data_IF_120282135784
#
_entry.id   IF_120282135784
#
_cell.length_a   1.000
_cell.length_b   1.000
_cell.length_c   1.000
_cell.angle_alpha   90.00
_cell.angle_beta   90.00
_cell.angle_gamma   90.00
#
_symmetry.space_group_name_H-M   'P 1'
#
loop_
_entity.id
_entity.type
_entity.pdbx_description
1 polymer ?
#
# COMPACT_ATOMS: atom_id res chain seq x y z
N UNK A 1 19.29 28.66 -0.57
CA UNK A 1 19.51 27.47 -1.11
C UNK A 1 17.83 26.83 -0.58
N UNK A 2 16.73 27.02 -1.82
CA UNK A 2 15.44 26.38 -1.40
C UNK A 2 15.00 24.75 -1.33
N UNK A 3 15.01 24.70 -0.78
CA UNK A 3 14.67 23.11 -0.05
C UNK A 3 12.72 22.50 -0.30
N UNK A 4 12.35 23.47 -0.49
CA UNK A 4 10.92 23.47 -1.12
C UNK A 4 10.71 24.40 -2.30
N UNK A 5 9.86 23.82 -3.45
CA UNK A 5 9.29 24.69 -4.42
C UNK A 5 7.97 24.13 -4.23
N UNK A 6 7.24 25.38 -3.92
CA UNK A 6 5.97 25.77 -4.38
C UNK A 6 5.66 26.08 -6.10
N UNK A 7 4.36 25.00 -6.08
CA UNK A 7 3.58 25.12 -8.06
C UNK A 7 2.42 25.55 -7.33
N UNK A 8 1.50 26.57 -8.33
CA UNK A 8 0.53 27.44 -8.51
C UNK A 8 -0.25 26.23 -8.79
N UNK A 9 -1.21 25.48 -7.79
CA UNK A 9 -2.10 24.86 -8.03
C UNK A 9 -3.16 24.58 -9.30
N UNK A 10 -3.24 26.10 -9.77
CA UNK A 10 -4.11 25.99 -10.91
C UNK A 10 -3.18 26.03 -11.99
N UNK A 11 -1.87 26.07 -12.19
CA UNK A 11 -0.90 25.76 -13.41
C UNK A 11 -1.01 24.01 -13.34
N UNK A 12 -0.91 22.95 -12.16
CA UNK A 12 -0.94 21.69 -11.93
C UNK A 12 -2.36 21.39 -13.01
N UNK A 13 -2.45 19.92 -13.25
CA UNK A 13 -3.23 18.91 -13.47
C UNK A 13 -4.41 18.74 -12.28
N UNK A 14 -5.67 18.63 -12.46
CA UNK A 14 -7.01 18.51 -11.16
C UNK A 14 -6.43 17.20 -10.91
N UNK A 15 -6.07 16.27 -11.48
CA UNK A 15 -5.31 14.85 -10.65
C UNK A 15 -4.34 15.12 -9.72
N UNK A 16 -3.48 15.88 -10.25
CA UNK A 16 -2.36 16.02 -9.06
C UNK A 16 -2.78 16.57 -7.74
N UNK A 17 -3.77 17.53 -8.12
CA UNK A 17 -4.25 18.30 -7.07
C UNK A 17 -4.85 17.30 -6.24
N UNK A 18 -6.15 16.37 -6.73
CA UNK A 18 -7.01 15.74 -5.74
C UNK A 18 -6.04 14.75 -5.23
N UNK A 19 -5.44 14.16 -6.28
CA UNK A 19 -4.36 13.07 -5.01
C UNK A 19 -3.22 13.89 -4.14
N UNK A 20 -2.72 15.12 -4.24
CA UNK A 20 -1.91 15.79 -3.11
C UNK A 20 -3.46 15.68 -1.81
N UNK A 21 -4.72 16.54 -2.23
CA UNK A 21 -5.36 16.29 -1.43
C UNK A 21 -6.22 15.34 -1.00
N UNK A 22 -6.06 13.90 -1.42
CA UNK A 22 -6.27 12.76 -1.05
C UNK A 22 -5.38 12.41 -0.15
N UNK A 23 -4.03 12.18 -0.43
CA UNK A 23 -3.21 11.66 0.58
C UNK A 23 -2.57 12.82 1.47
N UNK A 24 -2.92 13.84 1.70
CA UNK A 24 -2.54 14.92 2.58
C UNK A 24 -4.13 14.46 4.05
N UNK A 25 -5.37 14.04 3.22
CA UNK A 25 -6.60 14.19 4.33
C UNK A 25 -6.42 12.65 5.12
N UNK A 26 -6.16 11.86 3.98
CA UNK A 26 -6.01 10.39 4.95
C UNK A 26 -4.49 10.59 5.62
N UNK A 27 -3.25 11.13 5.53
CA UNK A 27 -2.41 11.16 6.37
C UNK A 27 -2.63 12.00 7.62
N UNK A 28 -3.48 12.81 7.68
CA UNK A 28 -3.68 13.65 9.05
C UNK A 28 -4.80 12.75 9.51
N UNK A 29 -5.50 12.02 8.75
CA UNK A 29 -6.34 11.10 9.70
C UNK A 29 -5.65 9.96 10.60
N UNK A 30 -4.85 9.78 9.51
CA UNK A 30 -4.13 8.43 9.83
C UNK A 30 -3.41 8.84 11.51
N UNK A 31 -2.53 10.13 11.44
CA UNK A 31 -2.00 10.29 12.57
C UNK A 31 -3.15 10.70 13.77
N UNK A 32 -4.28 11.69 13.20
CA UNK A 32 -4.98 11.67 14.42
C UNK A 32 -5.83 10.32 14.67
N UNK A 33 -6.19 9.56 13.89
CA UNK A 33 -6.17 8.12 14.81
C UNK A 33 -5.20 7.59 15.58
N UNK A 34 -4.15 7.62 15.31
CA UNK A 34 -2.62 6.81 15.68
C UNK A 34 -2.67 7.27 16.93
N UNK A 35 -2.68 9.20 16.99
CA UNK A 35 -2.92 9.66 18.74
C UNK A 35 -3.92 9.51 19.23
N UNK A 36 -5.19 9.27 18.99
CA UNK A 36 -6.40 8.82 19.50
C UNK A 36 -6.06 7.42 20.37
N UNK A 37 -5.68 6.43 19.61
CA UNK A 37 -5.61 4.83 19.78
C UNK A 37 -4.61 4.92 20.83
N UNK A 38 -3.78 5.78 20.66
CA UNK A 38 -2.34 5.85 21.76
C UNK A 38 -2.88 6.25 22.96
N UNK A 39 -3.88 7.65 22.72
CA UNK A 39 -4.44 7.77 24.25
C UNK A 39 -5.31 6.98 24.54
N UNK A 40 -5.97 6.25 23.88
CA UNK A 40 -6.49 4.63 24.26
C UNK A 40 -6.21 3.55 24.98
N UNK A 41 -4.70 3.91 24.91
CA UNK A 41 -3.78 2.38 25.41
C UNK A 41 -3.38 1.61 24.31
N UNK A 42 -3.77 1.98 23.43
CA UNK A 42 -3.40 1.01 22.05
C UNK A 42 -2.60 1.46 21.04
N UNK A 43 -0.86 0.89 20.86
CA UNK A 43 0.33 1.40 20.81
C UNK A 43 0.34 0.88 19.27
N UNK A 44 -0.14 -0.10 18.45
CA UNK A 44 -0.30 -0.54 17.10
C UNK A 44 -0.15 0.41 16.18
N UNK A 45 -1.03 1.31 16.20
CA UNK A 45 -1.33 2.58 15.23
C UNK A 45 -0.34 3.50 15.21
N UNK A 46 0.54 3.94 16.45
CA UNK A 46 1.85 4.64 16.38
C UNK A 46 3.08 3.88 16.03
N UNK A 47 3.16 2.52 16.16
CA UNK A 47 4.05 2.00 16.00
C UNK A 47 3.84 1.82 14.20
N UNK A 48 2.90 1.71 13.46
CA UNK A 48 2.68 1.02 12.31
C UNK A 48 3.21 2.87 11.82
N UNK A 49 2.96 3.38 11.93
CA UNK A 49 3.13 4.76 11.81
C UNK A 49 4.42 5.66 10.97
N UNK A 50 4.98 5.27 12.14
CA UNK A 50 6.51 5.55 12.31
C UNK A 50 7.28 4.26 11.33
N UNK A 51 6.95 2.83 11.73
CA UNK A 51 6.93 2.18 10.69
C UNK A 51 6.86 2.07 9.49
N UNK A 52 6.23 2.59 8.61
CA UNK A 52 5.51 3.34 7.48
C UNK A 52 6.88 4.10 7.08
N UNK A 53 6.81 5.23 7.62
CA UNK A 53 7.32 6.73 7.62
C UNK A 53 8.80 6.15 7.49
N UNK A 54 9.49 5.05 8.12
CA UNK A 54 10.52 4.89 7.92
C UNK A 54 11.27 4.31 6.99
N UNK A 55 10.23 2.99 6.55
CA UNK A 55 10.00 2.51 4.97
C UNK A 55 9.93 3.01 4.24
N UNK A 56 9.05 4.30 3.93
CA UNK A 56 9.23 4.95 2.82
C UNK A 56 10.13 6.15 2.66
N UNK A 57 11.00 6.66 3.97
CA UNK A 57 12.10 7.13 3.63
C UNK A 57 13.18 6.67 3.71
N UNK A 58 12.83 5.34 3.92
CA UNK A 58 14.52 4.56 3.07
C UNK A 58 14.39 4.15 1.84
N UNK A 59 12.99 3.84 1.12
CA UNK A 59 12.65 3.78 -0.34
C UNK A 59 13.39 4.85 -0.62
N UNK A 60 12.46 5.69 -0.76
CA UNK A 60 12.56 7.05 -1.71
C UNK A 60 13.55 7.40 -1.45
N UNK A 61 14.49 7.87 -0.61
CA UNK A 61 15.89 8.60 -0.14
C UNK A 61 16.36 7.20 -0.57
N UNK A 62 16.62 5.92 -0.61
CA UNK A 62 17.31 5.08 -1.46
C UNK A 62 17.32 4.76 -2.76
N UNK A 63 15.60 4.59 -3.29
CA UNK A 63 15.78 4.32 -4.54
C UNK A 63 15.77 5.32 -5.43
N UNK A 64 14.83 6.58 -5.45
CA UNK A 64 15.05 7.27 -6.40
C UNK A 64 16.19 8.70 -6.75
N UNK A 65 16.52 8.60 -5.42
CA UNK A 65 18.04 9.53 -5.10
C UNK A 65 19.20 8.73 -5.71
N UNK A 66 18.93 7.94 -5.98
CA UNK A 66 20.44 6.49 -6.46
C UNK A 66 20.33 6.03 -7.83
N UNK A 67 18.24 5.25 -8.06
CA UNK A 67 18.68 4.66 -9.51
C UNK A 67 18.30 5.90 -10.29
N UNK A 68 17.90 6.53 -11.01
CA UNK A 68 17.39 8.06 -11.42
C UNK A 68 16.75 7.44 -12.80
N UNK A 69 15.26 6.27 -12.25
CA UNK A 69 14.55 5.28 -13.08
C UNK A 69 13.42 5.84 -13.59
N UNK A 70 13.26 7.04 -13.18
CA UNK A 70 12.01 7.98 -13.33
C UNK A 70 12.03 9.36 -12.82
N UNK A 71 11.31 10.28 -14.18
CA UNK A 71 11.34 11.86 -13.39
C UNK A 71 9.56 11.80 -12.63
N UNK A 72 10.06 12.94 -11.74
CA UNK A 72 8.72 13.09 -10.64
C UNK A 72 8.17 14.41 -11.77
N UNK A 73 6.56 14.52 -11.91
CA UNK A 73 6.26 15.23 -12.35
C UNK A 73 5.68 16.43 -11.32
N UNK A 74 4.63 17.34 -11.99
CA UNK A 74 5.07 18.92 -10.92
C UNK A 74 3.43 18.56 -9.90
N UNK A 75 4.09 18.74 -8.57
CA UNK A 75 2.83 18.69 -7.43
C UNK A 75 2.86 20.01 -6.81
N UNK A 76 1.74 19.88 -5.53
CA UNK A 76 1.84 21.72 -5.46
C UNK A 76 3.01 22.01 -4.61
N UNK A 77 3.06 20.81 -3.56
CA UNK A 77 4.58 20.84 -3.01
C UNK A 77 5.84 20.20 -3.62
N UNK A 78 6.94 20.40 -3.95
CA UNK A 78 7.95 19.63 -4.16
C UNK A 78 9.05 19.61 -2.99
N UNK A 79 9.91 18.63 -2.86
CA UNK A 79 10.81 18.47 -1.82
C UNK A 79 12.37 18.99 -3.36
N UNK A 80 12.64 20.28 -3.38
CA UNK A 80 13.89 19.80 -3.74
C UNK A 80 15.22 18.86 -3.15
N UNK A 81 15.11 17.87 -3.56
CA UNK A 81 16.51 17.14 -3.75
C UNK A 81 17.45 17.84 -4.11
N UNK A 82 17.35 18.31 -5.40
CA UNK A 82 18.92 18.29 -6.45
C UNK A 82 19.63 19.99 -5.84
N UNK A 83 19.22 20.84 -4.93
CA UNK A 83 19.65 21.57 -3.94
C UNK A 83 20.27 20.99 -3.26
N UNK A 84 20.62 20.10 -2.75
CA UNK A 84 21.28 19.17 -1.30
C UNK A 84 22.70 18.76 -2.74
N UNK A 85 23.37 19.14 -2.47
CA UNK A 85 24.89 18.42 -2.97
C UNK A 85 24.61 16.86 -3.52
N UNK A 86 24.58 16.09 -2.37
CA UNK A 86 24.36 15.12 -2.13
C UNK A 86 23.51 13.96 -3.73
N UNK A 87 22.64 14.84 -3.97
CA UNK A 87 21.60 14.64 -4.70
C UNK A 87 21.61 15.40 -5.73
N UNK A 88 22.68 15.98 -6.71
CA UNK A 88 22.56 16.85 -7.50
C UNK A 88 22.38 16.11 -8.91
N UNK A 89 21.63 16.38 -9.63
CA UNK A 89 20.90 15.26 -10.91
C UNK A 89 20.02 14.25 -10.65
N UNK A 90 19.47 14.22 -9.05
CA UNK A 90 18.23 13.60 -9.09
C UNK A 90 16.82 14.60 -9.48
N UNK A 91 15.31 14.26 -9.03
CA UNK A 91 14.38 14.99 -9.82
C UNK A 91 13.72 15.52 -8.40
N UNK A 92 13.24 16.71 -8.69
CA UNK A 92 12.27 17.05 -7.17
C UNK A 92 11.73 16.04 -6.96
N UNK A 93 11.50 15.63 -6.03
CA UNK A 93 10.10 14.60 -5.45
C UNK A 93 8.61 15.37 -4.52
N UNK A 94 7.72 15.03 -5.27
CA UNK A 94 6.51 15.61 -4.52
C UNK A 94 6.27 15.56 -3.17
N UNK A 95 6.20 16.25 -2.51
CA UNK A 95 5.65 15.93 -0.80
C UNK A 95 4.70 14.86 -0.48
N UNK A 96 3.78 14.36 -1.57
CA UNK A 96 3.20 13.31 -0.75
C UNK A 96 3.70 12.16 -0.81
N UNK A 97 4.95 11.99 -1.43
CA UNK A 97 6.21 10.63 -1.15
C UNK A 97 5.97 10.75 0.27
N UNK A 98 6.52 11.54 0.91
CA UNK A 98 7.38 11.54 2.53
C UNK A 98 5.74 10.96 3.03
N UNK A 99 4.46 11.07 2.95
CA UNK A 99 3.70 10.29 3.84
C UNK A 99 2.95 9.25 3.01
N UNK A 100 3.16 8.96 1.68
CA UNK A 100 2.65 8.20 0.93
C UNK A 100 2.78 6.73 1.73
N UNK A 101 3.81 6.21 2.13
CA UNK A 101 3.75 4.71 2.80
C UNK A 101 2.51 5.01 4.14
N UNK A 102 3.07 5.84 4.71
CA UNK A 102 2.05 6.15 6.32
C UNK A 102 0.52 6.25 5.61
N UNK A 103 0.05 6.49 4.41
CA UNK A 103 -0.99 6.23 4.05
C UNK A 103 -1.77 4.95 3.77
N UNK A 104 -0.52 4.77 2.73
CA UNK A 104 -1.41 2.78 2.23
C UNK A 104 -1.21 1.89 3.24
N UNK A 105 -0.17 1.53 3.63
CA UNK A 105 -0.14 1.03 4.84
C UNK A 105 -0.70 0.91 6.13
N UNK A 106 -1.40 2.05 5.99
CA UNK A 106 -2.38 2.21 7.12
C UNK A 106 -3.48 1.28 7.20
N UNK A 107 -4.14 2.03 5.60
CA UNK A 107 -5.11 1.52 5.16
C UNK A 107 -5.67 0.05 5.24
N UNK A 108 -4.24 -0.84 4.35
CA UNK A 108 -4.22 -1.75 4.11
C UNK A 108 -3.96 -3.09 5.42
N UNK A 109 -3.09 -2.21 6.33
CA UNK A 109 -3.56 -2.82 8.17
C UNK A 109 -4.54 -2.88 7.80
N UNK A 110 -5.34 -2.21 8.49
CA UNK A 110 -6.64 -1.87 8.60
C UNK A 110 -7.22 -2.44 8.21
N UNK A 111 -7.49 -3.01 6.89
CA UNK A 111 -8.04 -3.86 6.07
C UNK A 111 -7.88 -5.53 6.45
N UNK A 112 -6.67 -5.54 6.43
CA UNK A 112 -5.54 -6.45 6.88
C UNK A 112 -6.49 -7.23 8.29
N UNK A 113 -6.41 -6.38 9.33
CA UNK A 113 -6.79 -6.77 10.67
C UNK A 113 -8.40 -7.32 10.39
N UNK A 114 -9.01 -6.28 10.09
CA UNK A 114 -10.72 -6.35 9.74
C UNK A 114 -11.32 -7.66 9.25
N UNK A 115 -10.12 -7.92 8.43
CA UNK A 115 -10.33 -9.44 7.49
C UNK A 115 -10.36 -10.57 8.75
N UNK A 116 -9.86 -10.58 10.13
CA UNK A 116 -10.15 -12.00 10.88
C UNK A 116 -9.01 -13.36 10.48
N UNK A 117 -8.17 -13.05 9.70
CA UNK A 117 -8.07 -14.32 8.67
C UNK A 117 -6.64 -14.85 9.99
N UNK A 118 -6.55 -15.80 11.01
CA UNK A 118 -5.75 -16.71 11.55
C UNK A 118 -4.48 -16.40 11.40
N UNK A 119 -3.95 -16.84 10.44
CA UNK A 119 -2.64 -17.66 10.05
C UNK A 119 -2.39 -15.50 9.73
N UNK A 120 -0.76 -15.30 10.17
CA UNK A 120 -0.08 -13.88 9.92
C UNK A 120 0.04 -13.78 8.42
N UNK A 121 0.91 -14.94 8.02
CA UNK A 121 1.79 -15.21 6.49
C UNK A 121 0.03 -15.02 5.67
N UNK A 122 -1.04 -15.93 5.87
CA UNK A 122 -2.16 -15.41 4.85
C UNK A 122 -2.31 -14.00 4.82
N UNK A 123 -2.65 -13.50 6.11
CA UNK A 123 -3.28 -12.35 6.57
C UNK A 123 -2.02 -11.06 5.88
N UNK A 124 -0.90 -11.34 5.90
CA UNK A 124 0.09 -10.88 5.19
C UNK A 124 0.14 -10.88 3.95
N UNK A 125 0.25 -11.88 3.27
CA UNK A 125 -0.15 -12.11 1.44
C UNK A 125 -1.68 -11.57 1.06
N UNK A 126 -2.64 -11.64 1.72
CA UNK A 126 -3.85 -10.89 1.47
C UNK A 126 -3.79 -9.71 1.63
N UNK A 127 -3.13 -8.64 2.02
CA UNK A 127 -2.28 -7.85 2.51
C UNK A 127 -1.53 -6.88 1.19
N UNK A 128 -0.52 -7.86 0.98
CA UNK A 128 0.23 -8.20 -0.44
C UNK A 128 -0.52 -7.74 -1.58
N UNK A 129 -1.70 -8.61 -1.68
CA UNK A 129 -2.35 -8.63 -3.17
C UNK A 129 -3.47 -7.25 -2.53
N UNK A 130 -3.68 -7.02 -1.52
CA UNK A 130 -5.15 -5.57 -1.80
C UNK A 130 -3.55 -4.44 -1.72
N UNK A 131 -2.67 -4.23 -1.41
CA UNK A 131 -1.80 -3.32 -1.74
C UNK A 131 -1.42 -3.43 -3.97
N UNK A 132 -1.61 -4.34 -4.33
CA UNK A 132 -1.70 -4.44 -5.76
C UNK A 132 -2.83 -3.53 -6.25
N UNK A 133 -4.18 -4.46 -5.57
CA UNK A 133 -4.98 -3.41 -6.23
C UNK A 133 -5.34 -2.09 -5.54
N UNK A 134 -4.39 -1.38 -4.43
CA UNK A 134 -4.51 0.09 -4.49
C UNK A 134 -3.71 0.63 -5.08
N UNK A 135 -2.86 0.03 -5.42
CA UNK A 135 -2.05 0.78 -5.88
C UNK A 135 -1.73 0.84 -7.83
N UNK A 136 -2.81 -0.10 -8.17
CA UNK A 136 -3.03 -0.65 -9.61
C UNK A 136 -3.62 0.80 -10.54
N UNK A 137 -5.01 1.83 -9.55
CA UNK A 137 -4.98 3.01 -9.80
C UNK A 137 -4.30 4.21 -10.04
N UNK A 138 -3.05 4.45 -8.78
CA UNK A 138 -2.30 5.01 -8.90
C UNK A 138 -1.37 5.11 -9.64
N UNK A 139 -0.49 3.67 -9.77
CA UNK A 139 0.14 3.37 -10.44
C UNK A 139 -0.20 3.43 -12.20
N UNK A 140 -0.61 3.20 -12.61
CA UNK A 140 -1.51 3.24 -14.07
C UNK A 140 -1.84 4.88 -14.48
N UNK A 141 -2.48 5.47 -13.41
CA UNK A 141 -3.11 6.91 -13.78
C UNK A 141 -1.72 8.26 -13.29
N UNK A 142 -0.43 7.36 -12.76
CA UNK A 142 0.16 8.66 -12.64
C UNK A 142 1.59 8.07 -14.14
N UNK A 143 1.30 7.03 -15.12
CA UNK A 143 1.93 7.12 -16.10
C UNK A 143 1.40 7.35 -17.04
N UNK A 144 -0.11 8.01 -17.43
CA UNK A 144 -0.73 8.44 -18.21
C UNK A 144 0.14 9.78 -18.90
N UNK A 145 -0.07 9.99 -20.32
CA UNK A 145 0.82 10.56 -21.29
C UNK A 145 -0.20 12.57 -20.80
N UNK A 146 -1.48 12.30 -20.54
CA UNK A 146 -1.93 13.58 -20.09
C UNK A 146 -2.27 13.69 -18.29
N UNK A 147 -1.69 12.81 -17.51
CA UNK A 147 -1.29 13.33 -16.31
C UNK A 147 -0.44 13.52 -15.58
N UNK A 148 0.97 12.27 -16.31
CA UNK A 148 2.68 12.90 -15.86
C UNK A 148 2.60 12.80 -14.43
N UNK A 149 2.20 11.93 -13.44
CA UNK A 149 2.27 12.12 -11.82
C UNK A 149 3.78 11.56 -12.16
N UNK A 150 4.26 10.83 -13.07
CA UNK A 150 5.74 10.04 -13.18
C UNK A 150 6.06 9.58 -15.04
N UNK A 151 7.33 9.71 -15.08
CA UNK A 151 7.45 9.11 -16.10
C UNK A 151 8.48 8.35 -16.07
N UNK A 152 8.62 7.51 -16.69
CA UNK A 152 9.42 6.68 -16.15
C UNK A 152 10.98 6.33 -17.90
N UNK A 153 12.23 5.77 -16.94
CA UNK A 153 13.03 5.33 -18.25
C UNK A 153 12.69 4.55 -19.06
N UNK A 154 12.21 4.71 -20.31
CA UNK A 154 12.26 3.55 -21.41
C UNK A 154 13.20 3.06 -21.53
N UNK A 155 14.74 3.27 -21.12
CA UNK A 155 15.68 2.49 -21.10
C UNK A 155 16.66 1.97 -20.31
N UNK A 156 15.64 1.88 -19.26
CA UNK A 156 15.84 1.43 -17.73
C UNK A 156 15.97 0.01 -17.83
N UNK A 157 16.94 -1.01 -17.78
CA UNK A 157 17.02 -2.38 -18.16
C UNK A 157 16.22 -3.14 -17.41
N UNK A 158 15.86 -2.80 -16.24
CA UNK A 158 15.12 -3.47 -15.41
C UNK A 158 13.17 -3.25 -15.55
N UNK A 159 12.55 -2.59 -16.38
CA UNK A 159 11.70 -2.89 -16.61
C UNK A 159 10.72 -3.23 -18.03
N UNK A 160 9.88 -3.76 -17.38
CA UNK A 160 8.95 -4.15 -18.01
C UNK A 160 7.72 -3.67 -18.10
N UNK A 161 7.03 -3.14 -19.44
CA UNK A 161 5.80 -2.30 -18.53
C UNK A 161 4.04 -3.24 -19.00
N UNK A 162 3.53 -3.37 -17.92
CA UNK A 162 2.15 -3.43 -18.36
C UNK A 162 1.06 -2.41 -18.20
N UNK A 163 0.40 -1.97 -19.29
CA UNK A 163 -0.36 -0.70 -19.40
C UNK A 163 0.32 0.75 -18.88
N UNK A 164 1.41 0.85 -18.60
CA UNK A 164 2.58 1.40 -18.73
C UNK A 164 2.71 1.40 -16.72
N UNK A 165 2.56 0.23 -16.14
CA UNK A 165 3.10 -0.19 -15.53
C UNK A 165 4.04 -0.80 -14.85
N UNK A 166 5.44 -0.33 -14.56
CA UNK A 166 6.78 -1.34 -14.87
C UNK A 166 6.43 -2.67 -13.54
N UNK A 167 6.29 -3.89 -14.44
CA UNK A 167 5.99 -5.44 -13.45
C UNK A 167 6.85 -5.60 -12.45
N UNK A 168 8.41 -5.04 -12.49
CA UNK A 168 9.41 -4.87 -11.13
C UNK A 168 8.55 -4.34 -10.28
N UNK A 169 7.75 -3.18 -10.04
CA UNK A 169 6.97 -1.93 -8.72
C UNK A 169 5.78 -2.78 -8.58
N UNK A 170 4.79 -3.21 -9.40
CA UNK A 170 3.72 -4.21 -9.18
C UNK A 170 4.06 -5.53 -8.56
N UNK A 171 5.23 -6.05 -8.35
CA UNK A 171 5.95 -7.06 -7.70
C UNK A 171 6.23 -6.52 -6.31
N UNK A 172 7.13 -5.34 -6.66
CA UNK A 172 7.56 -4.81 -5.42
C UNK A 172 6.64 -4.48 -4.57
N UNK A 173 5.45 -4.04 -4.74
CA UNK A 173 4.20 -3.52 -4.15
C UNK A 173 3.37 -5.33 -3.63
N UNK A 174 3.41 -6.22 -4.22
CA UNK A 174 3.20 -7.35 -3.91
C UNK A 174 3.89 -7.62 -2.26
N UNK A 175 5.34 -8.07 -3.13
CA UNK A 175 6.38 -8.68 -1.83
C UNK A 175 6.87 -8.30 -0.56
N UNK A 176 7.16 -6.76 -1.16
CA UNK A 176 7.15 -5.86 0.40
C UNK A 176 5.90 -5.28 1.18
N UNK A 177 5.07 -5.08 0.16
CA UNK A 177 3.64 -4.75 0.79
C UNK A 177 3.22 -6.04 2.09
N UNK A 178 3.42 -7.59 1.46
CA UNK A 178 2.77 -8.62 2.15
C UNK A 178 4.47 -8.80 3.06
N UNK A 179 5.79 -8.31 2.99
CA UNK A 179 6.99 -8.23 4.02
C UNK A 179 6.03 -7.63 5.08
N UNK A 180 6.07 -6.39 4.99
CA UNK A 180 5.78 -5.37 5.69
C UNK A 180 4.43 -5.41 6.96
N UNK A 181 3.46 -6.40 6.24
CA UNK A 181 2.54 -6.47 7.05
C UNK A 181 2.61 -7.50 7.87
N UNK A 182 3.54 -8.65 7.59
CA UNK A 182 4.04 -9.72 8.50
C UNK A 182 4.87 -9.27 9.55
N UNK A 183 5.91 -8.06 9.06
CA UNK A 183 6.10 -7.95 10.41
C UNK A 183 5.63 -7.18 11.42
N UNK A 184 4.62 -6.22 10.80
CA UNK A 184 4.04 -5.95 12.11
C UNK A 184 2.76 -6.52 12.18
N UNK A 185 2.28 -7.33 12.23
CA UNK A 185 0.91 -8.74 12.51
C UNK A 185 2.69 -9.68 13.78
N UNK A 186 3.21 -9.49 13.19
CA UNK A 186 4.49 -10.49 14.40
C UNK A 186 4.62 -9.69 15.22
N UNK A 187 4.59 -8.11 15.29
CA UNK A 187 5.17 -7.27 16.31
C UNK A 187 3.88 -7.19 17.48
N UNK A 188 2.68 -7.39 16.97
CA UNK A 188 1.59 -7.39 17.94
C UNK A 188 1.86 -7.61 19.39
N UNK A 189 1.99 -8.53 19.74
CA UNK A 189 1.76 -9.49 20.95
C UNK A 189 2.90 -8.64 21.77
N UNK A 190 4.22 -7.84 21.18
CA UNK A 190 5.16 -6.96 21.94
C UNK A 190 4.61 -5.76 22.04
N UNK A 191 3.84 -5.33 21.14
CA UNK A 191 2.78 -3.72 20.86
C UNK A 191 1.89 -3.77 21.73
N UNK A 192 0.94 -4.46 21.70
CA UNK A 192 -0.07 -4.71 22.52
C UNK A 192 -0.90 -5.37 23.64
N UNK A 193 0.21 -6.83 23.30
CA UNK A 193 0.01 -8.20 24.20
C UNK A 193 0.17 -7.89 25.65
N UNK A 194 -0.28 -8.48 26.11
CA UNK A 194 0.08 -8.70 28.34
C UNK A 194 1.31 -8.21 28.11
N UNK A 195 0.92 -7.38 29.56
CA UNK A 195 1.78 -6.27 30.14
C UNK A 195 3.61 -6.81 29.97
N UNK A 196 3.74 -8.22 30.86
CA UNK A 196 5.03 -8.89 31.08
C UNK A 196 6.04 -9.22 29.44
N UNK A 197 5.26 -9.16 28.23
CA UNK A 197 5.44 -8.88 26.92
C UNK A 197 5.99 -7.32 26.51
N UNK A 198 5.27 -6.58 26.75
CA UNK A 198 5.28 -5.33 26.51
C UNK A 198 6.57 -4.72 26.38
N UNK A 199 6.75 -4.24 24.95
CA UNK A 199 8.52 -3.27 25.24
C UNK A 199 7.84 -2.05 25.45
N UNK A 200 9.19 -1.37 26.15
CA UNK A 200 8.91 0.00 26.58
C UNK A 200 8.52 1.43 25.44
N UNK A 201 7.74 2.27 25.59
CA UNK A 201 7.56 2.99 24.78
C UNK A 201 8.44 3.92 24.02
N UNK A 202 9.58 4.10 24.62
CA UNK A 202 10.59 4.82 23.62
C UNK A 202 11.46 3.35 22.99
N UNK A 203 11.98 2.12 23.58
CA UNK A 203 12.37 1.15 22.68
C UNK A 203 11.29 0.59 21.50
N UNK A 204 10.47 0.98 21.36
CA UNK A 204 9.23 0.53 21.02
C UNK A 204 9.26 1.47 19.43
N UNK A 205 9.39 2.55 19.50
CA UNK A 205 8.98 3.88 18.40
C UNK A 205 10.28 4.01 18.19
N UNK A 206 11.35 3.80 18.96
CA UNK A 206 13.12 4.57 18.61
C UNK A 206 13.85 3.26 17.78
N UNK A 207 13.32 2.00 18.14
CA UNK A 207 13.79 0.55 17.64
C UNK A 207 13.60 -0.09 16.93
N UNK A 208 11.94 -0.72 17.43
CA UNK A 208 11.43 -1.81 16.68
C UNK A 208 10.58 -1.25 15.89
N UNK A 209 10.02 -0.30 15.85
CA UNK A 209 9.13 0.31 14.49
C UNK A 209 10.32 0.67 13.22
N UNK A 210 11.62 1.13 13.56
CA UNK A 210 12.32 1.05 12.73
C UNK A 210 13.13 0.00 12.03
N UNK A 211 13.35 -1.03 13.06
CA UNK A 211 13.75 -2.36 12.59
C UNK A 211 12.93 -3.38 11.86
N UNK A 212 11.21 -3.30 12.33
CA UNK A 212 10.39 -3.47 11.68
C UNK A 212 10.30 -3.33 9.98
N UNK A 213 10.50 -1.87 10.50
CA UNK A 213 10.64 -2.17 8.55
C UNK A 213 11.90 -1.85 7.65
N UNK A 214 12.71 -2.07 8.52
CA UNK A 214 14.44 -2.09 7.65
C UNK A 214 14.06 -3.80 7.23
N UNK A 215 13.70 -4.43 8.62
CA UNK A 215 13.47 -5.96 8.03
C UNK A 215 12.64 -6.00 6.80
N UNK A 216 11.30 -5.49 6.48
CA UNK A 216 10.62 -5.68 5.64
C UNK A 216 11.59 -5.54 4.15
N UNK A 217 12.23 -4.40 4.34
CA UNK A 217 12.74 -3.83 2.81
C UNK A 217 14.17 -5.18 2.65
N UNK A 218 14.64 -5.46 3.64
CA UNK A 218 15.75 -6.63 3.23
C UNK A 218 15.08 -7.75 2.96
N UNK A 219 13.86 -8.63 3.26
CA UNK A 219 13.30 -9.76 2.97
C UNK A 219 12.66 -9.53 1.82
N UNK A 220 12.16 -7.84 1.60
CA UNK A 220 11.69 -7.59 0.57
C UNK A 220 12.83 -8.01 -0.77
N UNK A 221 13.87 -7.00 -0.86
CA UNK A 221 14.66 -7.27 -2.23
C UNK A 221 15.07 -8.73 -2.16
N UNK A 222 15.21 -9.63 -0.78
CA UNK A 222 15.69 -10.94 -1.20
C UNK A 222 14.84 -12.02 -2.07
N UNK A 223 13.54 -11.63 -1.61
CA UNK A 223 12.03 -12.06 -2.16
C UNK A 223 11.95 -11.12 -3.71
N UNK A 224 12.42 -9.98 -4.11
CA UNK A 224 12.46 -9.68 -5.31
C UNK A 224 13.63 -10.54 -6.43
N UNK A 225 14.40 -10.87 -6.04
CA UNK A 225 15.52 -11.91 -6.54
C UNK A 225 15.50 -12.43 -7.86
N UNK A 226 13.92 -13.54 -7.63
CA UNK A 226 13.48 -13.87 -9.00
C UNK A 226 12.94 -12.95 -10.04
N UNK A 227 12.43 -11.96 -10.02
CA UNK A 227 12.40 -11.31 -10.84
C UNK A 227 13.89 -10.63 -11.42
N UNK A 228 14.30 -9.91 -10.28
CA UNK A 228 15.76 -9.16 -11.08
C UNK A 228 16.57 -9.84 -11.41
N UNK A 229 16.86 -11.48 -11.15
CA UNK A 229 17.00 -12.23 -12.18
C UNK A 229 17.01 -12.95 -13.43
N UNK A 230 15.72 -13.16 -13.65
CA UNK A 230 14.78 -13.04 -15.04
C UNK A 230 14.99 -11.75 -15.99
N UNK A 231 15.45 -10.87 -15.08
CA UNK A 231 15.27 -9.59 -15.96
C UNK A 231 16.91 -9.77 -16.91
N UNK A 232 17.42 -9.77 -15.97
CA UNK A 232 19.10 -9.72 -16.08
C UNK A 232 19.38 -10.77 -16.97
N UNK A 233 18.60 -11.86 -16.91
CA UNK A 233 18.71 -12.93 -18.10
C UNK A 233 17.93 -12.98 -19.59
N UNK A 234 17.23 -11.66 -19.24
CA UNK A 234 16.66 -11.33 -20.38
C UNK A 234 15.21 -12.25 -20.71
N UNK A 235 14.93 -12.83 -19.84
CA UNK A 235 13.31 -13.25 -19.98
C UNK A 235 12.46 -12.70 -19.58
N UNK A 236 11.19 -12.64 -19.98
CA UNK A 236 9.99 -11.87 -19.57
C UNK A 236 9.64 -11.95 -18.59
N UNK A 237 9.63 -10.41 -17.72
CA UNK A 237 9.22 -10.67 -16.50
C UNK A 237 7.44 -11.10 -15.80
N UNK A 238 6.22 -10.83 -16.91
CA UNK A 238 4.98 -11.13 -17.20
C UNK A 238 5.30 -12.78 -16.49
N UNK A 239 6.01 -13.47 -16.87
CA UNK A 239 5.89 -15.01 -16.49
C UNK A 239 6.28 -15.41 -15.07
N UNK A 240 7.02 -14.48 -14.28
CA UNK A 240 7.43 -14.68 -12.73
C UNK A 240 6.09 -13.65 -11.62
N UNK A 241 5.82 -12.44 -12.51
CA UNK A 241 4.92 -11.82 -12.02
C UNK A 241 3.25 -12.51 -12.13
N UNK A 242 2.97 -13.20 -13.54
CA UNK A 242 1.72 -14.20 -12.60
C UNK A 242 1.86 -15.09 -12.72
N UNK A 243 2.77 -16.06 -11.90
CA UNK A 243 3.15 -16.83 -10.96
C UNK A 243 2.84 -16.59 -9.83
N UNK A 244 3.54 -15.42 -9.22
CA UNK A 244 3.56 -14.68 -8.25
C UNK A 244 1.76 -14.19 -7.57
N UNK A 245 1.29 -13.69 -8.54
CA UNK A 245 -0.50 -13.37 -8.62
C UNK A 245 -1.09 -14.37 -8.72
N UNK A 246 -0.97 -15.40 -9.21
CA UNK A 246 -1.66 -16.87 -9.03
C UNK A 246 -1.20 -17.80 -7.52
N UNK A 247 -0.18 -17.62 -7.34
CA UNK A 247 0.43 -17.56 -5.94
C UNK A 247 -0.26 -17.12 -4.45
N UNK A 248 -0.39 -15.94 -5.08
CA UNK A 248 -1.34 -14.91 -4.19
C UNK A 248 -2.54 -15.26 -4.14
N UNK A 249 -3.26 -15.74 -4.87
CA UNK A 249 -4.95 -15.57 -5.16
C UNK A 249 -4.98 -16.81 -4.62
N UNK A 250 -4.18 -18.16 -4.87
CA UNK A 250 -4.58 -19.40 -4.28
C UNK A 250 -4.36 -19.32 -2.35
N UNK A 251 -3.20 -18.30 -1.81
CA UNK A 251 -3.42 -18.49 -0.89
C UNK A 251 -4.55 -17.50 -0.29
N UNK A 252 -4.89 -16.38 -0.65
CA UNK A 252 -5.92 -15.56 -0.27
C UNK A 252 -7.67 -16.16 -0.36
N UNK A 253 -7.25 -16.89 -1.60
CA UNK A 253 -8.88 -17.39 -1.74
C UNK A 253 -9.43 -18.14 -0.64
N UNK A 254 -8.89 -18.82 -0.34
CA UNK A 254 -8.95 -20.17 0.72
C UNK A 254 -8.71 -19.30 2.48
N UNK A 255 -7.78 -18.59 2.51
CA UNK A 255 -7.74 -17.77 3.58
C UNK A 255 -9.16 -16.96 3.98
N UNK A 256 -9.59 -16.16 3.22
CA UNK A 256 -10.78 -15.41 3.17
C UNK A 256 -11.82 -16.03 3.60
N UNK A 257 -12.19 -17.62 2.99
CA UNK A 257 -13.48 -18.32 3.13
C UNK A 257 -12.65 -18.94 4.57
N UNK A 258 -11.83 -19.48 5.59
CA UNK A 258 -11.35 -19.48 6.46
C UNK A 258 -11.98 -18.15 7.80
N UNK A 259 -11.93 -17.31 6.99
CA UNK A 259 -11.51 -15.85 8.06
C UNK A 259 -12.79 -16.07 8.86
N UNK A 260 -12.32 -15.13 9.62
CA UNK A 260 -13.92 -14.79 11.02
C UNK A 260 -13.75 -13.29 11.56
N UNK A 261 -13.85 -12.65 10.80
CA UNK A 261 -13.82 -10.84 10.98
C UNK A 261 -15.33 -10.39 12.07
N UNK A 262 -14.67 -9.93 13.09
CA UNK A 262 -15.65 -9.49 14.06
C UNK A 262 -16.99 -9.21 13.88
N UNK A 263 -17.82 -9.08 14.46
CA UNK A 263 -19.73 -9.15 13.63
C UNK A 263 -20.04 -7.24 13.83
N UNK A 264 -20.37 -6.77 12.71
CA UNK A 264 -21.47 -6.34 12.79
C UNK A 264 -21.23 -4.41 12.67
N UNK A 265 -19.88 -4.43 12.90
CA UNK A 265 -19.59 -3.30 12.35
C UNK A 265 -18.14 -3.13 11.85
N UNK A 266 -18.06 -1.90 10.64
CA UNK A 266 -16.76 -1.84 9.86
C UNK A 266 -16.08 -0.52 10.93
N UNK A 267 -15.37 -0.50 11.15
CA UNK A 267 -14.60 0.85 11.64
C UNK A 267 -14.54 1.86 11.10
N UNK A 268 -15.32 3.38 11.10
CA UNK A 268 -15.93 4.39 10.35
C UNK A 268 -14.68 5.03 9.69
N UNK A 269 -12.95 4.90 10.14
CA UNK A 269 -12.41 5.09 9.83
C UNK A 269 -11.77 4.89 8.33
N UNK A 270 -11.85 2.93 8.70
CA UNK A 270 -11.51 2.25 7.34
C UNK A 270 -12.63 2.79 6.12
N UNK A 271 -14.17 2.62 6.17
CA UNK A 271 -14.82 3.21 5.72
C UNK A 271 -15.02 4.49 4.86
N UNK A 272 -14.39 5.47 5.60
CA UNK A 272 -13.59 7.02 5.43
C UNK A 272 -12.88 6.79 4.61
N UNK A 273 -11.88 6.25 4.53
CA UNK A 273 -10.47 6.16 3.97
C UNK A 273 -10.65 5.61 2.84
N UNK A 274 -11.53 4.26 2.69
CA UNK A 274 -11.56 3.79 1.55
C UNK A 274 -12.54 3.99 0.04
N UNK A 275 -13.86 4.70 1.31
CA UNK A 275 -14.36 5.54 0.17
C UNK A 275 -13.82 6.66 -0.70
N UNK A 276 -12.89 7.45 0.18
CA UNK A 276 -11.98 8.61 0.07
C UNK A 276 -11.31 8.54 -1.28
N UNK A 277 -10.50 7.24 -1.21
CA UNK A 277 -9.70 6.48 -2.06
C UNK A 277 -10.49 6.15 -3.39
N UNK A 278 -11.60 5.40 -3.00
CA UNK A 278 -12.65 5.47 -4.75
C UNK A 278 -13.51 6.29 -5.09
N UNK A 279 -13.23 7.17 -4.69
CA UNK A 279 -14.57 8.65 -5.37
C UNK A 279 -13.18 9.64 -6.00
N UNK A 280 -11.96 9.84 -5.18
CA UNK A 280 -10.54 10.14 -5.72
C UNK A 280 -10.26 9.39 -7.31
N UNK A 281 -9.88 8.44 -6.99
CA UNK A 281 -9.96 7.61 -8.10
C UNK A 281 -10.97 6.96 -9.42
N UNK A 282 -12.06 7.04 -9.06
CA UNK A 282 -13.54 7.04 -9.35
C UNK A 282 -13.57 8.37 -10.26
N UNK A 283 -12.95 9.32 -9.62
CA UNK A 283 -13.24 10.76 -10.39
C UNK A 283 -12.49 10.70 -11.79
N UNK A 284 -10.96 10.14 -11.42
CA UNK A 284 -10.27 10.24 -12.49
C UNK A 284 -10.64 9.63 -13.79
N UNK A 285 -10.57 7.79 -12.76
CA UNK A 285 -11.46 7.03 -14.36
C UNK A 285 -12.31 7.52 -15.02
N UNK A 286 -12.96 7.96 -14.58
CA UNK A 286 -14.28 8.82 -15.17
C UNK A 286 -13.85 9.95 -16.48
N UNK A 287 -12.81 10.96 -15.26
CA UNK A 287 -12.34 11.98 -16.47
C UNK A 287 -11.73 11.82 -17.27
N UNK A 288 -10.92 10.18 -16.94
CA UNK A 288 -10.14 9.23 -18.17
C UNK A 288 -11.09 9.22 -19.46
N UNK A 289 -12.36 8.29 -18.97
CA UNK A 289 -13.12 7.87 -20.02
C UNK A 289 -13.52 8.42 -20.72
N UNK A 290 -14.17 9.83 -20.56
CA UNK A 290 -14.74 11.21 -21.25
C UNK A 290 -13.56 11.55 -22.26
N UNK A 291 -11.94 11.77 -21.73
CA UNK A 291 -10.94 11.99 -22.76
C UNK A 291 -10.90 11.39 -24.01
N UNK A 292 -11.00 9.72 -23.10
CA UNK A 292 -10.02 8.41 -24.48
C UNK A 292 -11.68 8.56 -25.29
N UNK A 293 -12.83 9.00 -24.72
CA UNK A 293 -13.99 8.70 -25.60
C UNK A 293 -14.46 7.26 -25.64
N UNK A 294 -13.97 6.45 -24.86
CA UNK A 294 -14.63 4.74 -24.37
C UNK A 294 -13.53 4.24 -23.76
N UNK A 295 -13.71 3.06 -22.96
CA UNK A 295 -13.45 2.07 -22.29
C UNK A 295 -12.42 1.55 -22.81
N UNK A 296 -10.79 1.69 -22.11
CA UNK A 296 -9.42 1.69 -22.48
C UNK A 296 -9.53 -0.16 -21.02
N UNK A 297 -8.62 -1.02 -21.55
CA UNK A 297 -7.86 -1.87 -20.90
C UNK A 297 -7.50 -1.06 -19.60
N UNK A 298 -6.81 -0.42 -19.31
CA UNK A 298 -5.97 0.44 -18.15
C UNK A 298 -7.09 0.60 -17.50
N UNK A 299 -8.25 1.38 -17.94
CA UNK A 299 -9.32 1.97 -17.55
C UNK A 299 -10.04 0.73 -16.41
N UNK A 300 -10.41 -0.25 -17.14
CA UNK A 300 -10.64 -1.51 -16.84
C UNK A 300 -10.34 -1.90 -15.46
N UNK A 301 -8.60 -2.33 -15.53
CA UNK A 301 -7.81 -2.02 -14.45
C UNK A 301 -8.05 -1.21 -13.43
N UNK A 302 -7.84 -0.14 -13.49
CA UNK A 302 -7.74 0.75 -12.81
C UNK A 302 -9.29 0.62 -11.90
N UNK A 303 -10.93 0.56 -12.67
CA UNK A 303 -11.60 -0.07 -11.94
C UNK A 303 -11.76 -1.11 -11.22
N UNK A 304 -10.99 -2.06 -11.85
CA UNK A 304 -11.11 -3.33 -10.89
C UNK A 304 -10.46 -2.81 -8.96
N UNK A 305 -9.28 -2.45 -9.69
CA UNK A 305 -8.30 -2.36 -8.49
C UNK A 305 -9.50 -1.79 -7.46
N UNK A 306 -10.10 -0.47 -7.94
CA UNK A 306 -11.00 0.32 -7.06
C UNK A 306 -12.00 -0.44 -6.31
N UNK A 307 -12.58 -1.58 -6.62
CA UNK A 307 -13.70 -2.49 -6.20
C UNK A 307 -13.13 -3.64 -5.73
N UNK A 308 -12.04 -4.14 -5.87
CA UNK A 308 -10.60 -5.01 -5.09
C UNK A 308 -11.05 -4.35 -3.91
N UNK A 309 -10.67 -3.27 -3.62
CA UNK A 309 -10.45 -2.11 -2.60
C UNK A 309 -11.23 -2.43 -1.89
N UNK A 310 -12.54 -1.82 -2.55
CA UNK A 310 -13.85 -1.69 -1.60
C UNK A 310 -14.45 -3.20 -1.09
N UNK A 311 -13.95 -3.94 -1.64
CA UNK A 311 -14.71 -5.23 -1.40
C UNK A 311 -14.02 -6.40 -0.22
N UNK A 312 -12.80 -5.70 -0.29
CA UNK A 312 -11.70 -6.15 0.99
C UNK A 312 -12.10 -5.18 2.02
N UNK A 313 -12.56 -3.81 1.72
CA UNK A 313 -12.73 -2.98 3.37
C UNK A 313 -13.98 -3.10 3.97
N UNK A 314 -15.10 -3.79 2.55
CA UNK A 314 -16.68 -4.30 3.70
C UNK A 314 -16.61 -5.66 3.44
N UNK A 315 -15.92 -6.24 3.51
CA UNK A 315 -15.74 -7.91 3.73
C UNK A 315 -16.62 -7.96 4.89
N UNK A 316 -15.96 -7.54 5.83
CA UNK A 316 -16.78 -7.90 7.56
C UNK A 316 -18.17 -7.73 7.44
N UNK A 317 -19.02 -6.72 6.81
CA UNK A 317 -20.10 -6.61 6.04
C UNK A 317 -21.14 -7.80 6.11
N UNK A 318 -20.68 -8.74 4.92
CA UNK A 318 -20.99 -9.62 4.69
C UNK A 318 -20.88 -11.21 4.79
N UNK A 319 -19.53 -11.08 5.33
CA UNK A 319 -18.92 -12.37 5.35
C UNK A 319 -19.56 -13.17 6.78
N UNK A 320 -19.81 -14.17 6.82
CA UNK A 320 -20.34 -14.88 8.20
C UNK A 320 -19.59 -14.54 9.22
N UNK A 321 -20.06 -13.77 10.25
CA UNK A 321 -18.66 -13.83 11.43
C UNK A 321 -18.74 -14.83 12.21
N UNK A 322 -18.15 -14.71 13.20
CA UNK A 322 -17.24 -15.41 14.20
C UNK A 322 -18.93 -16.28 14.82
N UNK A 323 -19.91 -16.01 15.83
CA UNK A 323 -20.75 -16.33 16.24
C UNK A 323 -21.38 -17.62 15.28
N UNK A 324 -21.66 -17.43 13.88
CA UNK A 324 -22.38 -18.54 13.00
C UNK A 324 -21.30 -19.40 12.56
N UNK A 325 -19.83 -18.75 12.50
CA UNK A 325 -18.73 -19.89 11.82
C UNK A 325 -18.95 -21.20 13.23
N UNK A 326 -19.18 -20.64 14.42
CA UNK A 326 -19.01 -21.51 15.44
C UNK A 326 -20.32 -21.99 16.01
N UNK A 327 -21.63 -21.52 15.59
CA UNK A 327 -22.56 -22.09 15.68
C UNK A 327 -22.66 -23.54 14.72
N UNK A 328 -22.36 -23.04 13.23
CA UNK A 328 -22.53 -24.31 12.33
C UNK A 328 -20.94 -25.46 12.60
N UNK A 329 -20.33 -24.94 13.53
CA UNK A 329 -19.28 -25.90 13.87
C UNK A 329 -20.25 -27.10 14.72
N UNK A 330 -20.60 -26.34 15.93
CA UNK A 330 -21.27 -27.30 16.90
C UNK A 330 -22.74 -27.93 16.01
N UNK A 331 -23.75 -27.67 15.40
CA UNK A 331 -24.19 -28.27 14.07
C UNK A 331 -24.06 -29.54 13.75
N UNK A 332 -22.56 -29.29 12.96
CA UNK A 332 -22.05 -30.33 12.19
C UNK A 332 -21.06 -31.48 13.07
N UNK A 333 -20.66 -30.97 13.87
CA UNK A 333 -20.51 -31.99 15.54
C UNK A 333 -21.72 -32.74 15.96
N UNK A 334 -22.81 -32.10 15.79
CA UNK A 334 -23.99 -32.56 16.41
C UNK A 334 -24.67 -33.88 15.60
N UNK A 335 -24.49 -33.20 14.23
CA UNK A 335 -24.70 -34.09 13.05
C UNK A 335 -23.92 -35.47 12.70
N UNK A 336 -22.92 -35.75 13.85
CA UNK A 336 -21.86 -36.78 13.30
C UNK A 336 -22.18 -37.64 14.67
N UNK A 337 -23.06 -37.32 15.82
CA UNK A 337 -22.71 -38.07 17.06
C UNK A 337 -24.29 -39.28 16.59
#
# INVERSE_FOLDING_TARGET
MNLLIFNDPFDLSWQANLYDVLMLSIFVTVVVHAIVQWRRGTRTWMFLLIASFVYGQVIELGGMATLNMYQQGDFAVMLNYPAIPLFEGTTAMPFYVTIFYPVIFAIGFKVVDALGIASRIKAAITGGLFMVLLDAPYSIEGGLRHVVWWTYDPDFKLFEFWLGWPLLELTWQAIWGAAFYYFMLRHIPRVDGPVEERVGNGRLLAVQAPLAALSAIAVGLVAMSPITITSLLGIPQWIVVSLLMIGYVAVVVPAMRGATPPRGSVDPWLMGWAVWFAVAFGAMVIGNLVYENGMTLYLTVQTLGIVGVLALATFPLWAPGRATADARRETAAASRS
#
